data_IF_991917803306
#
_entry.id   IF_991917803306
#
_cell.length_a   1.000
_cell.length_b   1.000
_cell.length_c   1.000
_cell.angle_alpha   90.00
_cell.angle_beta   90.00
_cell.angle_gamma   90.00
#
_symmetry.space_group_name_H-M   'P 1'
#
loop_
_entity.id
_entity.type
_entity.pdbx_description
1 polymer ?
#
# COMPACT_ATOMS: atom_id res chain seq x y z
N UNK A 1 -18.21 -6.05 13.46
CA UNK A 1 -16.08 -6.08 12.99
C UNK A 1 -16.27 -5.90 11.52
N UNK A 2 -15.45 -5.29 11.30
CA UNK A 2 -15.05 -5.32 9.80
C UNK A 2 -14.16 -6.15 9.33
N UNK A 3 -14.59 -7.01 7.97
CA UNK A 3 -13.46 -8.19 7.35
C UNK A 3 -13.78 -7.54 6.15
N UNK A 4 -12.16 -7.66 5.73
CA UNK A 4 -11.85 -7.43 3.98
C UNK A 4 -10.62 -8.60 4.07
N UNK A 5 -10.71 -8.23 2.59
CA UNK A 5 -9.22 -9.32 2.06
C UNK A 5 -8.03 -9.14 2.55
N UNK A 6 -7.90 -7.94 3.36
CA UNK A 6 -6.15 -8.21 3.88
C UNK A 6 -6.44 -8.23 5.69
N UNK A 7 -7.44 -8.59 6.05
CA UNK A 7 -7.50 -9.40 7.44
C UNK A 7 -6.96 -10.12 7.47
N UNK A 8 -7.34 -11.26 6.20
CA UNK A 8 -6.62 -12.70 6.60
C UNK A 8 -4.92 -12.81 6.61
N UNK A 9 -4.18 -11.72 6.55
CA UNK A 9 -2.77 -11.87 6.65
C UNK A 9 -2.06 -10.70 7.80
N UNK A 10 -3.57 -10.83 8.38
CA UNK A 10 -3.04 -10.07 10.14
C UNK A 10 -2.26 -8.51 10.33
N UNK A 11 -1.93 -7.82 9.08
CA UNK A 11 -1.04 -6.95 9.06
C UNK A 11 -1.86 -5.69 9.67
N UNK A 12 -0.45 -4.85 10.22
CA UNK A 12 -0.81 -3.68 11.41
C UNK A 12 -1.38 -3.12 9.78
N UNK A 13 -1.99 -1.34 10.47
CA UNK A 13 -1.60 -0.30 9.34
C UNK A 13 0.00 0.15 9.26
N UNK A 14 0.66 0.14 10.18
CA UNK A 14 2.07 0.71 9.80
C UNK A 14 2.58 -0.59 8.96
N UNK A 15 2.35 -2.10 8.89
CA UNK A 15 2.84 -2.79 7.98
C UNK A 15 2.09 -3.35 6.30
N UNK A 16 1.24 -2.65 6.63
CA UNK A 16 0.09 -2.18 4.81
C UNK A 16 1.27 -0.67 4.75
N UNK A 17 1.39 0.11 5.02
CA UNK A 17 2.53 1.00 4.41
C UNK A 17 3.60 0.74 4.57
N UNK A 18 4.00 0.24 4.95
CA UNK A 18 5.42 -0.58 4.04
C UNK A 18 5.75 -1.37 3.06
N UNK A 19 4.22 -2.17 3.02
CA UNK A 19 4.16 -2.96 1.89
C UNK A 19 4.09 -2.27 0.58
N UNK A 20 3.28 -0.88 0.54
CA UNK A 20 2.81 -0.02 -0.03
C UNK A 20 3.87 0.81 -0.77
N UNK A 21 4.83 1.05 0.36
CA UNK A 21 6.04 2.29 -0.15
C UNK A 21 6.18 1.06 -1.06
N UNK A 22 6.90 -0.24 -0.59
CA UNK A 22 7.74 -0.74 -1.43
C UNK A 22 7.17 -1.41 -2.94
N UNK A 23 6.34 -1.89 -2.96
CA UNK A 23 5.64 -1.89 -4.36
C UNK A 23 5.66 -0.70 -4.74
N UNK A 24 4.89 0.44 -4.47
CA UNK A 24 5.46 2.09 -5.39
C UNK A 24 6.75 1.82 -5.16
N UNK A 25 7.40 1.93 -5.21
CA UNK A 25 9.54 2.06 -5.16
C UNK A 25 9.71 0.67 -6.11
N UNK A 26 9.14 -0.28 -6.15
CA UNK A 26 9.62 -1.69 -7.22
C UNK A 26 8.91 -1.13 -8.97
N UNK A 27 7.98 -0.34 -8.80
CA UNK A 27 7.62 0.27 -10.42
C UNK A 27 8.21 0.98 -10.61
N UNK A 28 9.50 1.81 -10.09
CA UNK A 28 10.35 2.85 -10.63
C UNK A 28 11.88 2.31 -10.18
N UNK A 29 12.06 1.34 -9.22
CA UNK A 29 13.42 0.92 -9.09
C UNK A 29 14.16 0.60 -10.89
N UNK A 30 14.04 0.57 -11.80
CA UNK A 30 14.79 -0.33 -13.02
C UNK A 30 15.70 -1.19 -12.71
N UNK A 31 15.33 -2.03 -11.65
CA UNK A 31 16.05 -3.30 -11.57
C UNK A 31 14.99 -4.50 -11.83
N UNK A 32 15.68 -5.65 -12.90
CA UNK A 32 15.20 -6.46 -13.62
C UNK A 32 13.96 -7.38 -12.40
N UNK A 33 14.17 -7.27 -11.40
CA UNK A 33 13.43 -7.87 -10.42
C UNK A 33 12.87 -7.27 -9.92
N UNK A 34 12.46 -5.70 -10.05
CA UNK A 34 11.60 -4.77 -8.82
C UNK A 34 12.38 -4.50 -7.52
N UNK A 35 13.33 -5.01 -7.29
CA UNK A 35 14.17 -5.27 -6.19
C UNK A 35 14.06 -3.57 -5.59
N UNK A 36 14.01 -2.97 -4.11
CA UNK A 36 13.92 -1.47 -4.03
C UNK A 36 15.27 -1.31 -2.56
N UNK A 37 15.59 -0.46 -2.56
CA UNK A 37 16.75 -0.25 -1.05
C UNK A 37 15.73 -0.06 -0.17
N UNK A 38 16.45 -0.43 0.89
CA UNK A 38 15.82 -0.79 2.34
C UNK A 38 15.75 1.08 2.77
N UNK A 39 16.77 1.58 2.49
CA UNK A 39 16.77 3.19 2.32
C UNK A 39 15.70 4.23 1.92
N UNK A 40 15.53 3.60 0.12
CA UNK A 40 14.95 4.35 -0.22
C UNK A 40 13.31 4.27 0.39
N UNK A 41 12.56 3.20 1.10
CA UNK A 41 11.68 3.10 1.94
C UNK A 41 11.69 3.99 3.09
N UNK A 42 13.32 4.07 4.16
CA UNK A 42 12.97 5.15 4.73
C UNK A 42 12.99 6.50 4.41
N UNK A 43 13.36 6.60 3.32
CA UNK A 43 13.34 7.95 3.21
C UNK A 43 11.67 8.81 2.70
N UNK A 44 10.91 7.60 1.92
CA UNK A 44 9.94 7.93 1.14
C UNK A 44 8.65 8.24 2.98
N UNK A 45 8.89 6.88 3.30
CA UNK A 45 7.73 6.99 4.82
C UNK A 45 8.83 8.33 6.25
N UNK A 46 9.36 8.62 5.87
CA UNK A 46 9.84 9.60 6.89
C UNK A 46 10.61 8.94 8.13
N UNK A 47 10.42 7.57 8.27
CA UNK A 47 10.95 6.78 9.53
C UNK A 47 12.82 7.01 9.48
N UNK A 48 13.02 5.62 10.57
CA UNK A 48 14.44 5.19 10.66
C UNK A 48 14.36 4.18 9.86
N UNK A 49 16.02 4.15 9.69
CA UNK A 49 16.37 3.05 9.56
C UNK A 49 15.80 1.63 10.19
N UNK A 50 16.25 1.39 11.72
CA UNK A 50 15.78 0.65 12.30
C UNK A 50 14.37 0.51 12.49
N UNK A 51 13.82 1.38 12.49
CA UNK A 51 11.83 0.73 12.00
C UNK A 51 11.78 0.34 11.21
N UNK A 52 12.27 0.80 9.45
CA UNK A 52 12.34 -0.23 8.31
C UNK A 52 12.87 -1.66 8.65
N UNK A 53 14.02 -1.90 9.28
CA UNK A 53 14.51 -3.37 9.45
C UNK A 53 13.26 -3.88 10.21
N UNK A 54 12.85 -3.37 11.23
CA UNK A 54 11.80 -4.24 12.41
C UNK A 54 10.98 -4.72 11.24
N UNK A 55 10.31 -3.58 10.68
CA UNK A 55 8.97 -3.85 9.51
C UNK A 55 9.15 -4.80 8.49
N UNK A 56 10.75 -4.87 8.20
CA UNK A 56 10.91 -5.92 6.93
C UNK A 56 10.73 -7.37 7.60
N UNK A 57 11.71 -7.12 8.58
CA UNK A 57 11.87 -8.65 9.05
C UNK A 57 10.72 -9.32 9.71
N UNK A 58 9.48 -8.44 10.14
CA UNK A 58 7.68 -8.98 10.26
C UNK A 58 7.95 -9.36 9.09
N UNK A 59 7.17 -8.60 8.05
CA UNK A 59 7.10 -9.10 6.30
C UNK A 59 7.42 -9.83 5.88
N UNK A 60 8.89 -10.48 6.12
CA UNK A 60 9.79 -11.56 5.77
C UNK A 60 9.40 -12.36 6.77
N UNK A 61 9.09 -12.93 7.87
CA UNK A 61 8.67 -13.97 8.71
C UNK A 61 7.18 -14.18 8.01
N UNK A 62 6.18 -13.55 7.54
CA UNK A 62 5.03 -13.40 7.24
C UNK A 62 4.76 -13.31 5.53
N UNK A 63 5.91 -13.94 4.94
CA UNK A 63 6.08 -14.44 3.44
C UNK A 63 5.73 -13.48 2.52
N UNK A 64 5.94 -11.79 2.64
CA UNK A 64 5.12 -10.87 2.23
C UNK A 64 6.34 -9.73 1.14
N UNK A 65 7.56 -10.44 1.49
CA UNK A 65 8.93 -9.62 1.23
C UNK A 65 9.79 -10.75 1.14
N UNK A 66 11.45 -10.71 0.56
CA UNK A 66 12.28 -11.19 0.76
C UNK A 66 13.56 -10.10 0.65
N UNK A 67 14.61 -10.51 1.01
CA UNK A 67 15.59 -10.11 1.10
C UNK A 67 16.66 -10.26 0.90
N UNK A 68 18.26 -9.77 -0.01
CA UNK A 68 18.84 -10.13 -0.53
C UNK A 68 19.86 -10.38 0.39
N UNK A 69 21.21 -10.59 0.12
CA UNK A 69 22.32 -10.29 1.13
C UNK A 69 22.91 -8.92 1.01
N UNK A 70 22.69 -8.30 0.08
CA UNK A 70 22.82 -6.93 -0.12
C UNK A 70 22.03 -5.97 0.34
N UNK A 71 20.94 -6.37 0.74
CA UNK A 71 19.69 -5.54 1.62
C UNK A 71 18.93 -5.18 0.26
N UNK A 72 19.24 -5.24 -0.72
CA UNK A 72 17.94 -5.19 -1.78
C UNK A 72 16.25 -6.26 -1.35
N UNK A 73 15.33 -5.41 -1.43
CA UNK A 73 14.11 -5.73 -0.99
C UNK A 73 13.35 -6.36 -2.43
N UNK A 74 12.44 -7.39 -2.00
CA UNK A 74 11.25 -7.64 -3.29
C UNK A 74 10.36 -8.26 -2.80
N UNK A 75 9.16 -7.93 -3.21
CA UNK A 75 8.14 -8.28 -3.17
C UNK A 75 7.85 -9.58 -3.23
N UNK A 76 7.28 -10.68 -2.54
CA UNK A 76 6.98 -12.29 -2.65
C UNK A 76 5.67 -11.87 -3.71
N UNK A 77 5.19 -12.91 -4.75
CA UNK A 77 3.92 -13.01 -4.74
C UNK A 77 2.12 -12.47 -4.29
N UNK A 78 2.67 -13.01 -2.92
CA UNK A 78 1.87 -12.69 -1.68
C UNK A 78 1.92 -11.25 -1.71
N UNK A 79 2.88 -10.84 -1.23
CA UNK A 79 3.26 -9.42 -1.28
C UNK A 79 2.87 -8.21 -2.34
N UNK A 80 3.06 -8.39 -3.40
CA UNK A 80 2.31 -8.26 -4.65
C UNK A 80 0.92 -7.84 -4.45
N UNK A 81 0.59 -9.11 -4.38
CA UNK A 81 -1.25 -9.30 -4.34
C UNK A 81 -1.64 -8.29 -3.21
N UNK A 82 -1.22 -8.44 -2.28
CA UNK A 82 -1.70 -7.62 -0.87
C UNK A 82 -1.41 -5.95 -0.82
N UNK A 83 -0.29 -5.70 -1.70
CA UNK A 83 -0.12 -3.91 -1.69
C UNK A 83 -0.98 -3.52 -2.98
N UNK A 84 -1.05 -4.31 -3.78
CA UNK A 84 -1.70 -3.98 -5.18
C UNK A 84 -2.98 -3.47 -4.14
N UNK A 85 -3.95 -4.19 -3.53
CA UNK A 85 -5.38 -4.27 -3.02
C UNK A 85 -5.12 -2.91 -2.56
N UNK A 86 -4.46 -2.40 -1.48
CA UNK A 86 -3.92 -1.57 -0.30
C UNK A 86 -3.53 -0.10 -1.33
N UNK A 87 -3.00 -0.12 -2.05
CA UNK A 87 -2.71 0.99 -3.31
C UNK A 87 -3.89 1.17 -3.74
N UNK A 88 -4.64 0.46 -4.28
CA UNK A 88 -5.81 0.63 -5.31
C UNK A 88 -6.93 1.19 -4.55
N UNK A 89 -6.89 0.64 -2.85
CA UNK A 89 -7.76 1.33 -2.09
C UNK A 89 -7.47 3.01 -1.79
N UNK A 90 -6.15 2.89 -1.92
CA UNK A 90 -5.89 4.38 -1.39
C UNK A 90 -6.15 5.37 -3.05
N UNK A 91 -6.16 4.86 -4.00
CA UNK A 91 -6.38 5.57 -5.33
C UNK A 91 -7.47 6.02 -5.42
N UNK A 92 -8.82 5.00 -5.26
CA UNK A 92 -10.05 4.60 -4.96
C UNK A 92 -10.60 5.95 -3.91
N UNK A 93 -10.07 5.88 -2.92
CA UNK A 93 -10.56 6.91 -1.71
C UNK A 93 -10.09 8.47 -2.31
N UNK A 94 -9.15 8.27 -2.62
CA UNK A 94 -8.44 9.80 -3.50
C UNK A 94 -9.17 10.29 -3.96
N UNK A 95 -9.39 9.68 -5.07
CA UNK A 95 -10.84 9.61 -7.06
C UNK A 95 -11.89 10.37 -6.02
N UNK A 96 -12.14 9.39 -4.84
CA UNK A 96 -13.99 9.83 -4.60
C UNK A 96 -13.88 11.44 -3.27
N UNK A 97 -12.97 11.30 -2.87
CA UNK A 97 -12.71 12.27 -2.33
C UNK A 97 -12.43 13.63 -2.58
N UNK A 98 -11.56 14.31 -4.01
CA UNK A 98 -11.25 14.95 -4.98
C UNK A 98 -12.47 15.36 -5.92
N UNK A 99 -12.63 14.36 -6.38
CA UNK A 99 -14.03 14.48 -7.57
C UNK A 99 -15.54 14.56 -7.04
N UNK A 100 -15.65 13.56 -5.94
CA UNK A 100 -17.09 13.32 -5.26
C UNK A 100 -17.41 14.41 -4.59
N UNK A 101 -16.47 15.06 -3.47
CA UNK A 101 -16.58 15.80 -2.52
C UNK A 101 -16.00 17.11 -2.77
N UNK A 102 -14.89 16.90 -3.69
CA UNK A 102 -14.28 18.69 -4.13
C UNK A 102 -12.92 18.60 -2.90
N UNK A 103 -12.36 17.89 -2.18
CA UNK A 103 -11.87 17.91 -1.32
C UNK A 103 -9.92 18.22 -2.28
N UNK A 104 -9.31 18.92 -1.55
CA UNK A 104 -7.80 19.29 -1.86
C UNK A 104 -7.00 18.20 -2.19
N UNK A 105 -6.15 18.27 -3.56
CA UNK A 105 -5.44 16.93 -3.39
C UNK A 105 -5.01 16.62 -2.56
N UNK A 106 -3.75 17.10 -1.47
CA UNK A 106 -2.94 16.91 -0.29
C UNK A 106 -3.88 16.41 0.37
N UNK A 107 -4.77 17.12 0.82
CA UNK A 107 -5.79 16.64 1.84
C UNK A 107 -6.01 15.17 1.97
N UNK A 108 -7.21 15.47 0.43
CA UNK A 108 -6.98 13.91 -0.15
C UNK A 108 -6.65 12.65 0.13
N UNK A 109 -5.15 13.32 -0.41
CA UNK A 109 -3.97 11.72 -0.46
C UNK A 109 -3.98 11.43 1.40
N UNK A 110 -3.84 12.40 2.35
CA UNK A 110 -3.47 12.38 3.77
C UNK A 110 -4.86 11.48 3.86
N UNK A 111 -6.25 11.62 3.91
CA UNK A 111 -7.41 11.17 4.21
C UNK A 111 -7.35 10.14 3.74
N UNK A 112 -7.51 9.88 2.54
CA UNK A 112 -7.57 8.01 1.62
C UNK A 112 -6.37 7.51 2.71
N UNK A 113 -5.26 8.10 2.64
CA UNK A 113 -4.30 6.66 3.52
C UNK A 113 -4.76 6.31 4.72
N UNK A 114 -5.71 6.98 5.67
CA UNK A 114 -6.14 6.94 6.71
C UNK A 114 -7.43 6.26 6.40
N UNK A 115 -8.10 6.41 5.97
CA UNK A 115 -9.24 5.85 5.36
C UNK A 115 -8.82 4.15 4.96
N UNK A 116 -8.41 4.02 4.16
CA UNK A 116 -8.08 2.43 3.30
C UNK A 116 -7.60 1.92 4.11
N UNK A 117 -7.45 1.52 5.80
CA UNK A 117 -7.07 0.75 6.21
C UNK A 117 -8.20 0.82 7.46
N UNK A 118 -9.10 1.20 7.37
CA UNK A 118 -10.47 1.16 8.12
C UNK A 118 -11.94 0.12 7.24
N UNK A 119 -11.93 0.29 6.08
CA UNK A 119 -13.41 0.25 5.53
C UNK A 119 -12.58 -1.28 5.01
N UNK A 120 -13.94 -2.43 4.69
CA UNK A 120 -14.13 -3.67 4.72
C UNK A 120 -13.51 -3.75 3.07
N UNK A 121 -13.25 -5.03 3.00
CA UNK A 121 -13.00 -5.08 1.05
C UNK A 121 -14.80 -5.19 0.61
N UNK A 122 -16.24 -5.56 1.00
CA UNK A 122 -17.09 -5.39 0.21
C UNK A 122 -17.35 -3.57 0.56
N UNK A 123 -17.07 -2.72 1.26
CA UNK A 123 -17.27 -1.10 1.05
C UNK A 123 -16.21 -0.94 -0.09
N UNK A 124 -15.41 -1.29 0.11
CA UNK A 124 -14.31 -1.16 -0.84
C UNK A 124 -14.40 -1.11 -2.44
N UNK A 125 -14.94 -2.37 -2.68
CA UNK A 125 -15.40 -3.11 -4.11
C UNK A 125 -16.59 -1.95 -4.34
N UNK A 126 -18.05 -1.63 -3.48
CA UNK A 126 -18.62 -0.80 -3.36
C UNK A 126 -18.36 0.42 -3.94
N UNK A 127 -17.41 0.93 -3.20
CA UNK A 127 -16.86 2.54 -4.00
C UNK A 127 -15.96 2.78 -5.31
N UNK A 128 -15.21 1.02 -5.41
CA UNK A 128 -14.68 1.48 -6.74
C UNK A 128 -15.42 1.09 -7.95
N UNK A 129 -16.49 0.23 -7.15
CA UNK A 129 -18.09 0.27 -8.53
C UNK A 129 -18.63 1.40 -8.87
N UNK A 130 -18.53 2.01 -7.94
CA UNK A 130 -19.27 3.30 -7.88
C UNK A 130 -18.40 4.20 -8.71
N UNK A 131 -17.32 4.57 -8.44
CA UNK A 131 -16.74 5.88 -9.42
C UNK A 131 -16.38 5.03 -10.49
N UNK A 132 -16.39 3.77 -11.14
CA UNK A 132 -16.01 3.25 -12.64
C UNK A 132 -17.24 3.63 -12.96
N UNK A 133 -18.12 3.57 -12.45
CA UNK A 133 -19.50 3.94 -13.21
C UNK A 133 -19.97 5.45 -13.30
N UNK A 134 -19.22 5.94 -12.36
CA UNK A 134 -19.20 7.65 -12.71
C UNK A 134 -18.33 8.06 -13.57
N UNK A 135 -17.53 7.09 -14.54
CA UNK A 135 -16.35 7.61 -15.23
C UNK A 135 -15.25 7.93 -14.63
N UNK A 136 -14.76 7.65 -13.50
CA UNK A 136 -12.97 7.47 -12.59
C UNK A 136 -12.56 6.16 -13.09
N UNK A 137 -11.39 7.00 -13.36
CA UNK A 137 -9.98 5.61 -13.63
C UNK A 137 -9.49 5.78 -12.42
N UNK A 138 -9.73 4.15 -12.45
CA UNK A 138 -8.64 3.79 -10.79
C UNK A 138 -7.72 2.91 -11.11
N UNK A 139 -6.47 2.99 -11.80
CA UNK A 139 -5.73 2.29 -11.86
C UNK A 139 -4.12 2.58 -11.13
#
# INVERSE_FOLDING_TARGET
MISNAKDDHSLTRAGEDYLESIYRLSLDSGEPDGSVRSVDVADQLEVSKASVNKALNQLKDMGMVTQSRYGRVTLTSEGEKYAKIVWRSHRALRAFLQTDLGVEPETADEEACLMEHALSADTMTRLVDYLQKQGVKID
#
